data_IF_991480812868
#
_entry.id   IF_991480812868
#
_cell.length_a   1.000
_cell.length_b   1.000
_cell.length_c   1.000
_cell.angle_alpha   90.00
_cell.angle_beta   90.00
_cell.angle_gamma   90.00
#
_symmetry.space_group_name_H-M   'P 1'
#
loop_
_entity.id
_entity.type
_entity.pdbx_description
1 polymer ?
#
# COMPACT_ATOMS: atom_id res chain seq x y z
N UNK A 1 -19.45 23.77 -20.26
CA UNK A 1 -20.04 23.14 -21.20
C UNK A 1 -19.53 21.23 -21.20
N UNK A 2 -20.52 21.05 -21.05
CA UNK A 2 -20.63 19.52 -20.80
C UNK A 2 -20.32 19.37 -21.65
N UNK A 3 -18.57 18.20 -21.68
CA UNK A 3 -18.62 17.47 -22.82
C UNK A 3 -19.17 16.46 -23.29
N UNK A 4 -19.32 16.47 -24.65
CA UNK A 4 -20.36 14.95 -25.24
C UNK A 4 -20.16 13.58 -24.95
N UNK A 5 -18.52 13.46 -24.18
CA UNK A 5 -18.49 12.10 -23.68
C UNK A 5 -18.27 12.10 -22.15
N UNK A 6 -19.02 13.05 -21.70
CA UNK A 6 -19.30 12.98 -20.11
C UNK A 6 -20.78 12.71 -19.96
N UNK A 7 -21.16 13.02 -21.36
CA UNK A 7 -23.11 12.47 -21.56
C UNK A 7 -22.83 10.87 -21.53
N UNK A 8 -21.90 10.05 -22.19
CA UNK A 8 -21.96 9.04 -22.34
C UNK A 8 -21.39 8.15 -21.73
N UNK A 9 -20.38 8.57 -20.66
CA UNK A 9 -20.34 7.93 -19.39
C UNK A 9 -21.33 7.79 -18.71
N UNK A 10 -21.49 9.03 -18.36
CA UNK A 10 -23.39 8.96 -17.57
C UNK A 10 -24.12 8.01 -18.14
N UNK A 11 -24.28 8.14 -19.10
CA UNK A 11 -25.45 7.57 -20.12
C UNK A 11 -25.18 5.70 -19.85
N UNK A 12 -24.42 5.17 -20.03
CA UNK A 12 -23.26 3.89 -19.70
C UNK A 12 -23.85 3.64 -18.29
N UNK A 13 -23.48 4.31 -17.16
CA UNK A 13 -23.74 4.39 -16.02
C UNK A 13 -25.40 4.18 -15.30
N UNK A 14 -26.45 5.10 -15.89
CA UNK A 14 -27.99 5.02 -16.02
C UNK A 14 -28.35 3.90 -16.49
N UNK A 15 -27.77 3.28 -17.44
CA UNK A 15 -28.33 1.65 -18.29
C UNK A 15 -27.57 0.72 -17.40
N UNK A 16 -26.53 0.54 -16.94
CA UNK A 16 -26.02 0.18 -16.09
C UNK A 16 -26.97 -0.32 -14.38
N UNK A 17 -27.08 0.86 -14.02
CA UNK A 17 -28.02 0.96 -13.20
C UNK A 17 -29.54 0.46 -13.18
N UNK A 18 -29.70 1.08 -14.59
CA UNK A 18 -31.63 0.37 -14.48
C UNK A 18 -31.74 -1.37 -14.88
N UNK A 19 -29.83 -2.32 -15.11
CA UNK A 19 -30.36 -3.42 -15.32
C UNK A 19 -30.04 -4.03 -14.02
N UNK A 20 -30.37 -3.51 -12.91
CA UNK A 20 -29.71 -4.09 -11.53
C UNK A 20 -30.90 -4.34 -11.14
N UNK A 21 -30.82 -5.17 -10.01
CA UNK A 21 -32.13 -5.76 -9.52
C UNK A 21 -32.42 -4.32 -8.58
N UNK A 22 -34.06 -3.91 -8.39
CA UNK A 22 -34.79 -2.46 -8.17
C UNK A 22 -34.40 -2.19 -7.02
N UNK A 23 -33.20 -2.51 -5.77
CA UNK A 23 -33.77 -2.16 -4.43
C UNK A 23 -32.41 -1.50 -3.94
N UNK A 24 -30.86 -1.48 -4.67
CA UNK A 24 -29.51 -1.53 -3.52
C UNK A 24 -28.37 -0.37 -3.69
N UNK A 25 -29.57 0.42 -4.93
CA UNK A 25 -28.10 1.96 -5.21
C UNK A 25 -28.87 3.12 -5.91
N UNK A 26 -28.60 3.81 -5.24
CA UNK A 26 -28.87 5.21 -5.82
C UNK A 26 -27.46 6.23 -6.81
N UNK A 27 -27.88 6.64 -7.66
CA UNK A 27 -26.80 7.49 -8.45
C UNK A 27 -27.40 8.60 -8.65
N UNK A 28 -26.43 9.60 -8.29
CA UNK A 28 -27.34 11.18 -8.56
C UNK A 28 -25.62 11.66 -8.87
N UNK A 29 -26.22 12.45 -9.79
CA UNK A 29 -24.94 13.83 -10.02
C UNK A 29 -24.98 14.25 -8.78
N UNK A 30 -23.53 14.52 -8.53
CA UNK A 30 -23.11 15.47 -7.75
C UNK A 30 -23.81 17.27 -7.84
N UNK A 31 -23.79 17.52 -6.04
CA UNK A 31 -24.50 19.36 -6.17
C UNK A 31 -23.82 19.99 -6.86
N UNK A 32 -25.21 21.06 -7.40
CA UNK A 32 -23.84 22.21 -7.83
C UNK A 32 -23.24 23.25 -7.00
N UNK A 33 -23.77 22.83 -6.06
CA UNK A 33 -22.98 23.43 -4.83
C UNK A 33 -21.14 23.51 -4.55
N UNK A 34 -20.86 22.26 -5.24
CA UNK A 34 -20.00 21.41 -4.84
C UNK A 34 -18.56 22.75 -5.54
N UNK A 35 -17.61 22.56 -5.35
CA UNK A 35 -16.29 24.15 -5.24
C UNK A 35 -15.73 23.18 -6.85
N UNK A 36 -15.98 21.56 -7.13
CA UNK A 36 -15.56 21.38 -8.32
C UNK A 36 -15.15 19.55 -7.77
N UNK A 37 -14.78 18.89 -9.19
CA UNK A 37 -14.24 17.94 -8.42
C UNK A 37 -13.69 17.34 -7.57
N UNK A 38 -13.99 16.37 -6.28
CA UNK A 38 -13.37 15.55 -4.89
C UNK A 38 -11.89 15.72 -5.49
N UNK A 39 -10.72 15.65 -4.43
CA UNK A 39 -9.61 15.50 -4.51
C UNK A 39 -9.80 14.21 -4.90
N UNK A 40 -8.85 13.58 -5.78
CA UNK A 40 -8.98 12.36 -7.16
C UNK A 40 -7.50 12.43 -8.11
N UNK A 41 -7.31 11.06 -8.41
CA UNK A 41 -6.15 11.06 -9.72
C UNK A 41 -7.03 11.90 -10.68
N UNK A 42 -7.85 12.16 -11.42
CA UNK A 42 -8.57 12.54 -12.34
C UNK A 42 -8.44 13.91 -12.67
N UNK A 43 -8.03 14.77 -11.83
CA UNK A 43 -7.49 16.06 -11.28
C UNK A 43 -5.96 15.92 -12.06
N UNK A 44 -5.33 15.17 -11.84
CA UNK A 44 -3.59 14.82 -12.56
C UNK A 44 -4.33 14.98 -13.77
N UNK A 45 -4.94 14.42 -14.80
CA UNK A 45 -5.69 14.02 -15.61
C UNK A 45 -5.75 15.36 -16.40
N UNK A 46 -6.85 15.75 -15.79
CA UNK A 46 -7.32 17.16 -16.30
C UNK A 46 -6.44 18.30 -16.71
N UNK A 47 -5.24 18.44 -15.27
CA UNK A 47 -4.36 19.39 -15.24
C UNK A 47 -3.46 19.40 -16.13
N UNK A 48 -3.41 17.91 -17.04
CA UNK A 48 -2.39 17.90 -18.01
C UNK A 48 -3.57 18.30 -19.47
N UNK A 49 -4.67 17.63 -19.35
CA UNK A 49 -5.44 17.60 -20.60
C UNK A 49 -7.22 18.04 -20.23
N UNK A 50 -7.42 19.42 -20.56
CA UNK A 50 -8.90 19.35 -19.51
C UNK A 50 -10.03 18.43 -20.61
N UNK A 51 -9.77 18.48 -21.76
CA UNK A 51 -10.52 17.94 -22.60
C UNK A 51 -10.87 16.30 -22.09
N UNK A 52 -10.23 16.02 -21.59
CA UNK A 52 -9.92 14.74 -20.42
C UNK A 52 -11.52 14.41 -20.18
N UNK A 53 -12.18 13.40 -20.58
CA UNK A 53 -13.05 12.72 -19.80
C UNK A 53 -13.60 12.36 -18.94
N UNK A 54 -13.78 12.53 -18.11
CA UNK A 54 -13.88 11.27 -16.59
C UNK A 54 -14.96 11.17 -15.99
N UNK A 55 -15.19 10.44 -15.00
CA UNK A 55 -16.46 10.45 -13.74
C UNK A 55 -15.84 10.07 -12.82
N UNK A 56 -16.04 10.90 -11.19
CA UNK A 56 -15.17 10.51 -10.01
C UNK A 56 -16.88 9.83 -9.67
N UNK A 57 -16.81 8.94 -8.89
CA UNK A 57 -17.47 7.93 -7.83
C UNK A 57 -17.63 8.29 -6.69
N UNK A 58 -18.79 8.64 -5.58
CA UNK A 58 -18.12 8.43 -4.79
C UNK A 58 -19.19 8.36 -3.72
N UNK A 59 -19.06 7.69 -2.06
CA UNK A 59 -20.64 7.98 -1.58
C UNK A 59 -21.31 8.70 -0.93
N UNK A 60 -20.49 10.07 -0.88
CA UNK A 60 -20.91 11.46 -0.60
C UNK A 60 -21.30 12.55 -1.70
N UNK A 61 -21.88 13.78 -1.15
CA UNK A 61 -22.57 14.41 -1.77
C UNK A 61 -21.68 15.70 -1.87
N UNK A 62 -21.48 16.21 -0.39
CA UNK A 62 -21.20 17.25 -0.51
C UNK A 62 -19.59 17.58 0.36
N UNK A 63 -19.38 16.49 1.67
CA UNK A 63 -18.73 15.99 2.46
C UNK A 63 -18.53 15.08 2.31
N UNK A 64 -17.27 14.73 3.22
CA UNK A 64 -16.88 13.25 3.75
C UNK A 64 -18.35 12.23 4.08
N UNK A 65 -18.62 11.20 4.10
CA UNK A 65 -19.31 10.21 5.40
C UNK A 65 -18.20 9.95 6.24
N UNK A 66 -16.59 9.36 5.86
CA UNK A 66 -16.10 8.83 6.80
C UNK A 66 -15.52 10.00 8.00
N UNK A 67 -15.98 9.83 9.02
CA UNK A 67 -15.37 10.85 9.85
C UNK A 67 -14.56 10.25 10.53
N UNK A 68 -13.19 9.28 10.29
CA UNK A 68 -12.12 8.58 10.38
C UNK A 68 -11.22 9.24 9.39
N UNK A 69 -11.44 10.02 8.17
CA UNK A 69 -10.88 9.23 7.02
C UNK A 69 -9.33 9.60 7.46
N UNK A 70 -8.58 8.22 7.08
CA UNK A 70 -7.20 8.34 6.84
C UNK A 70 -6.30 8.36 8.00
N UNK A 71 -6.99 7.80 9.34
CA UNK A 71 -7.00 7.20 10.77
C UNK A 71 -6.78 6.39 11.12
N UNK A 72 -6.34 5.73 11.92
CA UNK A 72 -6.14 4.40 12.54
C UNK A 72 -7.67 4.36 12.71
N UNK A 73 -8.73 4.99 12.89
CA UNK A 73 -10.08 4.57 13.46
C UNK A 73 -10.40 3.96 12.01
N UNK A 74 -10.31 4.28 11.09
CA UNK A 74 -10.72 4.11 9.66
C UNK A 74 -10.71 2.56 9.57
N UNK A 75 -11.06 1.67 10.14
CA UNK A 75 -11.06 0.06 10.38
C UNK A 75 -12.34 -0.64 9.81
N UNK A 76 -12.84 -1.72 9.63
CA UNK A 76 -13.93 -2.65 9.31
C UNK A 76 -15.16 -2.04 9.51
N UNK A 77 -15.06 -1.63 10.81
CA UNK A 77 -16.69 -1.54 11.43
C UNK A 77 -17.46 -0.19 10.86
N UNK A 78 -16.46 0.32 10.12
CA UNK A 78 -17.13 1.68 9.32
C UNK A 78 -17.55 1.41 7.81
N UNK A 79 -17.40 0.08 7.27
CA UNK A 79 -17.30 -0.12 6.10
C UNK A 79 -18.74 -1.41 5.80
N UNK A 80 -19.42 -0.87 4.59
CA UNK A 80 -20.98 -2.02 4.11
C UNK A 80 -20.35 -2.82 3.09
N UNK A 81 -20.46 -3.93 3.14
CA UNK A 81 -19.87 -4.96 2.38
C UNK A 81 -21.09 -4.81 1.18
N UNK A 82 -22.17 -5.08 1.25
CA UNK A 82 -23.04 -4.91 0.01
C UNK A 82 -23.41 -3.57 -0.63
N UNK A 83 -22.70 -2.43 0.01
CA UNK A 83 -22.67 -1.63 -0.65
C UNK A 83 -21.08 -1.36 -1.67
N UNK A 84 -20.38 -2.30 -1.19
CA UNK A 84 -19.25 -2.24 -2.06
C UNK A 84 -19.75 -3.49 -3.60
N UNK A 85 -20.28 -4.40 -2.79
CA UNK A 85 -20.89 -5.73 -4.03
C UNK A 85 -21.90 -4.87 -4.98
N UNK A 86 -22.63 -3.82 -4.31
CA UNK A 86 -23.38 -3.29 -5.30
C UNK A 86 -22.45 -2.27 -6.38
N UNK A 87 -21.52 -1.40 -5.96
CA UNK A 87 -20.37 -0.36 -6.36
C UNK A 87 -19.63 -1.01 -7.74
N UNK A 88 -19.17 -2.42 -6.87
CA UNK A 88 -18.64 -3.45 -7.84
C UNK A 88 -19.26 -3.58 -9.41
N UNK A 89 -20.16 -4.37 -9.12
CA UNK A 89 -21.32 -4.12 -10.08
C UNK A 89 -21.67 -3.29 -10.90
N UNK A 90 -22.11 -2.59 -10.50
CA UNK A 90 -22.43 -0.90 -11.06
C UNK A 90 -20.92 -0.67 -12.35
N UNK A 91 -19.84 -0.56 -11.67
CA UNK A 91 -18.65 -0.36 -12.08
C UNK A 91 -18.48 -1.53 -13.39
N UNK A 92 -18.59 -2.73 -13.16
CA UNK A 92 -18.46 -3.78 -14.01
C UNK A 92 -19.42 -3.39 -15.58
N UNK A 93 -20.99 -3.36 -14.96
CA UNK A 93 -21.47 -3.41 -16.05
C UNK A 93 -21.63 -1.85 -16.80
N UNK A 94 -21.00 -0.73 -16.25
CA UNK A 94 -20.96 0.63 -16.83
C UNK A 94 -19.43 0.22 -18.05
N UNK A 95 -18.50 0.00 -17.11
CA UNK A 95 -17.44 -0.65 -18.37
C UNK A 95 -17.43 -1.93 -19.68
N UNK A 96 -18.38 -2.62 -19.05
CA UNK A 96 -18.80 -3.27 -20.22
C UNK A 96 -20.06 -2.28 -21.35
N UNK A 97 -20.58 -2.01 -20.68
CA UNK A 97 -21.51 -0.77 -21.97
C UNK A 97 -20.36 0.27 -22.18
N UNK A 98 -19.49 0.85 -21.49
CA UNK A 98 -18.12 1.62 -22.66
C UNK A 98 -17.56 0.90 -23.76
N UNK A 99 -17.23 -0.34 -23.33
CA UNK A 99 -16.12 -0.77 -24.20
C UNK A 99 -16.86 -1.48 -25.41
N UNK A 100 -18.40 -1.93 -25.20
CA UNK A 100 -18.95 -2.42 -26.53
C UNK A 100 -19.10 -1.19 -27.80
N UNK A 101 -19.00 0.09 -27.51
CA UNK A 101 -19.04 1.19 -28.19
C UNK A 101 -19.88 1.30 -28.97
N UNK A 102 -21.43 1.21 -28.33
CA UNK A 102 -22.70 1.27 -29.34
C UNK A 102 -22.63 0.10 -29.95
N UNK A 103 -22.54 -0.75 -30.02
CA UNK A 103 -23.16 -2.08 -30.68
C UNK A 103 -23.91 -2.62 -29.83
N UNK A 104 -24.83 -3.41 -30.43
CA UNK A 104 -26.55 -3.96 -29.79
C UNK A 104 -25.66 -4.36 -28.34
N UNK A 105 -26.64 -3.83 -27.23
CA UNK A 105 -26.25 -4.03 -26.10
C UNK A 105 -27.66 -5.70 -25.53
N UNK A 106 -26.73 -6.59 -25.80
CA UNK A 106 -27.67 -7.52 -24.83
C UNK A 106 -27.71 -7.90 -23.45
N UNK A 107 -29.12 -7.32 -23.18
CA UNK A 107 -29.56 -7.53 -21.78
C UNK A 107 -29.25 -8.69 -21.11
N UNK A 108 -29.36 -10.01 -22.21
CA UNK A 108 -28.54 -11.14 -21.01
C UNK A 108 -27.69 -11.66 -20.64
N UNK A 109 -26.42 -10.59 -21.67
CA UNK A 109 -24.83 -10.53 -21.36
C UNK A 109 -24.58 -9.81 -19.41
N UNK A 110 -25.63 -8.30 -19.82
CA UNK A 110 -25.39 -7.83 -18.54
C UNK A 110 -26.03 -8.39 -17.50
N UNK A 111 -26.78 -9.23 -17.70
CA UNK A 111 -27.43 -9.73 -16.32
C UNK A 111 -26.88 -10.94 -16.10
N UNK A 112 -25.85 -11.32 -17.09
CA UNK A 112 -24.41 -12.52 -16.89
C UNK A 112 -23.49 -12.05 -15.94
N UNK A 113 -23.10 -10.38 -15.80
CA UNK A 113 -22.25 -10.20 -15.31
C UNK A 113 -23.06 -9.76 -13.71
N UNK A 114 -21.87 -10.33 -13.12
CA UNK A 114 -22.39 -10.48 -11.46
C UNK A 114 -21.37 -10.41 -10.68
N UNK A 115 -21.42 -10.03 -9.68
CA UNK A 115 -20.12 -10.06 -8.39
C UNK A 115 -20.65 -11.03 -7.66
N UNK A 116 -19.10 -11.74 -7.60
CA UNK A 116 -18.95 -13.13 -6.33
C UNK A 116 -18.86 -12.44 -5.10
N UNK A 117 -20.34 -12.38 -3.99
CA UNK A 117 -20.31 -11.81 -2.83
C UNK A 117 -18.79 -12.45 -1.99
N UNK A 118 -18.53 -13.76 -1.95
CA UNK A 118 -17.78 -14.37 -0.80
C UNK A 118 -16.30 -14.26 -1.13
N UNK A 119 -16.30 -13.94 -2.51
CA UNK A 119 -14.39 -13.14 -2.96
C UNK A 119 -14.50 -12.08 -2.30
N UNK A 120 -15.57 -10.89 -2.59
CA UNK A 120 -15.95 -9.35 -1.81
C UNK A 120 -15.54 -9.67 -0.38
N UNK A 121 -16.36 -10.41 0.61
CA UNK A 121 -16.04 -10.48 1.99
C UNK A 121 -14.81 -11.08 1.88
N UNK A 122 -14.18 -12.32 1.47
CA UNK A 122 -12.74 -12.89 1.56
C UNK A 122 -11.63 -11.51 1.24
N UNK A 123 -11.84 -10.79 0.19
CA UNK A 123 -11.12 -9.39 -0.01
C UNK A 123 -11.17 -8.44 0.78
N UNK A 124 -12.10 -7.90 1.80
CA UNK A 124 -12.15 -7.21 2.65
C UNK A 124 -11.76 -7.54 4.00
N UNK A 125 -11.98 -8.59 4.25
CA UNK A 125 -11.64 -9.78 5.19
C UNK A 125 -10.10 -9.54 5.15
N UNK A 126 -9.06 -9.64 3.98
CA UNK A 126 -7.76 -9.80 4.02
C UNK A 126 -7.19 -8.65 3.92
N UNK A 127 -7.65 -7.50 3.72
CA UNK A 127 -7.34 -6.20 3.25
C UNK A 127 -7.79 -5.04 4.24
N UNK A 128 -8.25 -4.82 5.06
CA UNK A 128 -9.16 -3.85 6.23
C UNK A 128 -8.93 -4.65 7.50
N UNK A 129 -8.76 -6.00 7.64
CA UNK A 129 -8.45 -6.42 9.01
C UNK A 129 -7.13 -7.45 9.26
N UNK A 130 -6.50 -6.92 10.68
CA UNK A 130 -5.63 -7.92 11.24
C UNK A 130 -5.76 -9.23 11.26
N UNK A 131 -7.04 -9.84 11.30
CA UNK A 131 -7.36 -11.13 11.67
C UNK A 131 -9.01 -11.98 10.76
N UNK A 132 -8.27 -12.39 9.96
CA UNK A 132 -6.87 -13.02 9.90
C UNK A 132 -5.60 -12.24 8.97
N UNK A 133 -6.57 -10.93 8.48
CA UNK A 133 -5.72 -9.81 7.53
C UNK A 133 -5.43 -11.11 6.28
N UNK A 134 -3.60 -10.20 5.46
CA UNK A 134 -3.12 -10.92 5.29
C UNK A 134 -2.41 -12.36 5.45
N UNK A 135 -2.58 -13.09 6.44
CA UNK A 135 -2.87 -14.65 6.60
C UNK A 135 -3.70 -15.26 5.98
N UNK A 136 -4.79 -14.82 4.97
CA UNK A 136 -6.36 -15.50 4.58
C UNK A 136 -5.91 -16.11 3.44
N UNK A 137 -6.36 -17.67 3.42
CA UNK A 137 -5.97 -18.68 2.13
C UNK A 137 -6.01 -17.96 0.98
N UNK A 138 -6.54 -16.25 0.84
CA UNK A 138 -6.51 -15.86 -0.53
C UNK A 138 -5.12 -15.33 -0.78
N UNK A 139 -4.69 -15.10 -0.17
CA UNK A 139 -3.33 -13.89 0.27
C UNK A 139 -1.99 -15.01 -0.23
N UNK A 140 -2.33 -16.12 1.09
CA UNK A 140 -0.64 -17.21 1.12
C UNK A 140 -0.54 -17.71 -0.50
N UNK A 141 -1.91 -17.95 -1.14
CA UNK A 141 -1.82 -18.31 -2.70
C UNK A 141 -0.78 -17.49 -3.66
N UNK A 142 -0.58 -16.56 -3.07
CA UNK A 142 0.06 -15.41 -4.41
C UNK A 142 1.32 -14.88 -3.60
N UNK A 143 1.80 -14.45 -2.46
CA UNK A 143 2.33 -14.03 -1.82
C UNK A 143 2.77 -14.74 -0.53
N UNK A 144 4.15 -14.50 0.08
CA UNK A 144 5.03 -15.05 1.52
C UNK A 144 4.86 -13.39 2.21
N UNK A 145 3.58 -12.76 3.18
CA UNK A 145 3.70 -11.84 3.89
C UNK A 145 4.61 -12.01 4.68
N UNK A 146 4.99 -10.49 4.94
CA UNK A 146 6.18 -10.54 6.22
C UNK A 146 5.18 -9.54 7.62
N UNK A 147 3.89 -9.20 7.50
CA UNK A 147 3.29 -8.66 8.11
C UNK A 147 2.04 -9.40 7.86
N UNK A 148 1.22 -9.89 9.09
CA UNK A 148 -0.49 -9.95 8.98
C UNK A 148 -1.28 -8.59 8.59
N UNK A 149 -1.03 -8.13 9.60
CA UNK A 149 -2.00 -6.69 9.56
C UNK A 149 -1.67 -6.03 8.13
N UNK A 150 -2.57 -5.98 7.10
CA UNK A 150 -2.39 -5.02 5.88
C UNK A 150 -1.80 -3.22 6.41
N UNK A 151 -1.08 -2.94 5.40
CA UNK A 151 -0.76 -1.39 5.58
C UNK A 151 -1.09 -1.25 4.18
N UNK A 152 -1.69 -0.09 4.22
CA UNK A 152 -1.92 0.99 3.11
C UNK A 152 -0.94 2.25 2.72
N UNK A 153 -0.08 1.98 3.58
CA UNK A 153 0.81 3.27 3.69
C UNK A 153 2.20 2.95 2.53
N UNK A 154 2.27 3.80 1.34
CA UNK A 154 2.68 3.90 0.22
C UNK A 154 4.12 3.29 -0.03
N UNK A 155 5.19 3.58 1.17
CA UNK A 155 6.53 3.12 1.42
C UNK A 155 7.29 3.97 1.00
N UNK A 156 8.84 3.36 0.40
CA UNK A 156 9.72 4.36 0.29
C UNK A 156 10.36 3.58 -0.76
N UNK A 157 10.55 4.13 -2.23
CA UNK A 157 11.44 3.70 -3.12
C UNK A 157 13.07 4.15 -2.51
N UNK A 158 13.24 2.43 -2.33
CA UNK A 158 14.81 2.84 -2.28
C UNK A 158 15.81 2.88 -2.85
N UNK A 159 15.88 2.08 -3.64
CA UNK A 159 16.71 2.21 -5.12
C UNK A 159 16.23 2.95 -6.27
N UNK A 160 17.34 2.67 -7.57
CA UNK A 160 16.49 2.78 -8.83
C UNK A 160 15.25 2.39 -9.04
N UNK A 161 14.10 3.62 -9.30
CA UNK A 161 12.60 2.99 -10.10
C UNK A 161 12.80 2.40 -11.15
N UNK A 162 12.35 1.07 -11.05
CA UNK A 162 12.11 0.25 -11.66
C UNK A 162 10.34 -0.88 -12.09
N UNK A 163 10.19 -0.67 -13.42
CA UNK A 163 8.93 -1.77 -13.18
C UNK A 163 9.45 -3.16 -13.18
N UNK A 164 10.47 -3.69 -12.31
CA UNK A 164 10.95 -5.07 -11.69
C UNK A 164 11.16 -4.93 -10.68
N UNK A 165 10.44 -4.43 -9.66
CA UNK A 165 11.10 -4.28 -8.37
C UNK A 165 11.73 -5.25 -7.39
N UNK A 166 12.85 -5.46 -6.77
CA UNK A 166 12.90 -6.55 -5.87
C UNK A 166 11.84 -6.62 -4.79
N UNK A 167 10.97 -7.71 -4.54
CA UNK A 167 10.03 -7.90 -4.22
C UNK A 167 10.18 -7.22 -2.62
N UNK A 168 10.96 -7.29 -1.70
CA UNK A 168 11.40 -7.11 -0.12
C UNK A 168 11.30 -5.21 -0.59
N UNK A 169 11.25 -4.39 -1.48
CA UNK A 169 10.75 -3.01 -1.75
C UNK A 169 9.32 -2.85 -1.79
N UNK A 170 8.74 -3.88 -2.21
CA UNK A 170 7.38 -3.68 -2.82
C UNK A 170 6.72 -4.28 -1.23
N UNK A 171 5.68 -3.37 -0.57
CA UNK A 171 5.11 -3.86 0.17
C UNK A 171 3.89 -4.80 -0.28
N UNK A 172 3.25 -6.11 1.33
CA UNK A 172 2.90 -7.17 1.02
C UNK A 172 1.26 -6.42 0.02
N UNK A 173 0.67 -5.59 0.53
CA UNK A 173 -0.51 -4.89 -0.02
C UNK A 173 -0.18 -5.03 -1.72
N UNK A 174 0.59 -4.18 -2.23
CA UNK A 174 0.92 -4.10 -3.49
C UNK A 174 1.63 -5.26 -4.38
N UNK A 175 2.06 -6.01 -3.49
CA UNK A 175 2.74 -7.27 -4.13
C UNK A 175 1.54 -8.00 -4.30
N UNK A 176 0.56 -8.18 -3.39
CA UNK A 176 -0.72 -9.26 -3.26
C UNK A 176 -1.54 -8.48 -4.79
N UNK A 177 -2.42 -7.34 -4.67
CA UNK A 177 -2.86 -6.45 -5.41
C UNK A 177 -2.08 -6.87 -7.43
N UNK A 178 -0.92 -6.97 -7.24
CA UNK A 178 -0.39 -7.36 -8.24
C UNK A 178 -0.61 -8.84 -9.09
N UNK A 179 -0.47 -9.49 -7.97
CA UNK A 179 -0.66 -11.38 -8.57
C UNK A 179 -1.84 -11.44 -8.29
N UNK A 180 -2.85 -10.79 -7.86
CA UNK A 180 -4.57 -11.03 -7.55
C UNK A 180 -4.63 -10.66 -9.40
N UNK A 181 -4.72 -8.99 -8.99
CA UNK A 181 -5.20 -8.70 -10.55
C UNK A 181 -4.67 -9.53 -11.96
N UNK A 182 -3.31 -9.93 -11.94
CA UNK A 182 -2.94 -10.68 -12.89
C UNK A 182 -3.46 -12.05 -12.93
N UNK A 183 -3.83 -13.06 -12.06
CA UNK A 183 -4.52 -14.13 -12.26
C UNK A 183 -5.67 -13.74 -12.81
N UNK A 184 -6.81 -12.76 -12.25
CA UNK A 184 -7.90 -12.42 -12.48
C UNK A 184 -7.96 -12.10 -13.69
N UNK A 185 -6.83 -11.07 -14.49
CA UNK A 185 -7.04 -10.85 -15.84
C UNK A 185 -6.34 -11.50 -17.34
N UNK A 186 -5.63 -12.16 -16.74
CA UNK A 186 -4.62 -13.30 -17.46
C UNK A 186 -6.05 -14.14 -18.39
N UNK A 187 -4.55 -14.58 -19.65
CA UNK A 187 -5.50 -15.54 -20.28
C UNK A 187 -4.73 -17.26 -19.82
N UNK A 188 -5.65 -17.96 -19.49
CA UNK A 188 -4.77 -19.12 -18.57
C UNK A 188 -4.33 -20.02 -19.54
N UNK A 189 -3.27 -20.51 -19.97
CA UNK A 189 -2.57 -21.25 -21.07
C UNK A 189 -3.13 -22.83 -20.66
N UNK A 190 -3.74 -23.52 -21.88
CA UNK A 190 -4.18 -24.76 -21.86
C UNK A 190 -3.55 -25.49 -21.44
N UNK A 191 -1.78 -25.69 -21.20
CA UNK A 191 -1.20 -26.68 -21.02
C UNK A 191 0.76 -26.13 -20.83
N UNK A 192 0.26 -25.95 -19.43
CA UNK A 192 1.74 -25.79 -19.06
C UNK A 192 1.90 -25.68 -16.93
N UNK A 193 2.32 -27.23 -17.15
CA UNK A 193 2.76 -27.47 -15.56
C UNK A 193 4.21 -27.26 -15.49
N UNK A 194 4.36 -25.88 -15.80
CA UNK A 194 5.93 -24.59 -15.97
C UNK A 194 5.64 -24.07 -14.66
N UNK A 195 6.00 -24.41 -13.93
CA UNK A 195 6.22 -23.89 -11.97
C UNK A 195 7.03 -23.08 -12.47
N UNK A 196 6.88 -21.61 -11.89
CA UNK A 196 7.65 -20.88 -11.72
C UNK A 196 8.24 -20.43 -10.85
N UNK A 197 9.54 -19.79 -10.70
CA UNK A 197 10.13 -19.36 -9.35
C UNK A 197 10.92 -18.03 -9.55
N UNK A 198 10.50 -17.25 -10.79
CA UNK A 198 10.63 -16.37 -10.73
C UNK A 198 10.98 -15.58 -11.95
N UNK A 199 10.62 -16.12 -13.22
CA UNK A 199 10.38 -15.60 -14.61
C UNK A 199 9.86 -16.69 -15.28
N UNK A 200 9.01 -16.28 -16.51
CA UNK A 200 8.55 -17.10 -17.41
C UNK A 200 9.43 -17.24 -18.63
N UNK A 201 9.35 -18.25 -19.57
CA UNK A 201 9.59 -17.71 -20.91
C UNK A 201 9.76 -16.57 -21.91
N UNK A 202 7.91 -16.47 -22.27
CA UNK A 202 7.96 -15.41 -22.66
C UNK A 202 7.92 -13.91 -22.27
N UNK A 203 8.18 -13.00 -22.89
CA UNK A 203 8.18 -11.51 -22.10
C UNK A 203 6.95 -11.22 -22.10
N UNK A 204 5.67 -11.49 -22.70
CA UNK A 204 4.32 -11.30 -22.05
C UNK A 204 3.80 -11.50 -21.13
N UNK A 205 4.88 -13.07 -20.47
CA UNK A 205 4.33 -13.43 -19.41
C UNK A 205 4.80 -13.37 -18.39
N UNK A 206 3.73 -13.75 -17.23
CA UNK A 206 4.10 -13.01 -15.81
C UNK A 206 4.15 -14.03 -14.95
N UNK A 207 5.08 -14.32 -13.98
CA UNK A 207 5.19 -15.45 -12.84
C UNK A 207 4.03 -15.10 -11.76
N UNK A 208 3.25 -15.54 -12.01
CA UNK A 208 1.65 -15.47 -10.45
C UNK A 208 2.33 -16.37 -9.49
N UNK A 209 2.30 -15.71 -7.98
CA UNK A 209 2.65 -16.94 -7.33
C UNK A 209 3.80 -17.08 -6.89
N UNK A 210 4.70 -16.14 -7.39
CA UNK A 210 6.30 -16.85 -7.83
C UNK A 210 6.95 -17.37 -6.06
N UNK A 211 6.31 -16.56 -5.39
CA UNK A 211 6.95 -16.43 -3.74
C UNK A 211 6.64 -17.45 -3.56
N UNK A 212 5.56 -18.09 -3.46
CA UNK A 212 4.86 -19.77 -3.02
C UNK A 212 5.31 -20.67 -3.62
N UNK A 213 6.62 -20.87 -4.13
CA UNK A 213 7.33 -21.77 -4.81
C UNK A 213 5.96 -22.78 -5.59
N UNK A 214 4.99 -22.43 -6.08
CA UNK A 214 4.10 -22.79 -7.11
C UNK A 214 3.54 -22.31 -7.90
N UNK A 215 4.49 -21.12 -8.20
CA UNK A 215 4.04 -20.12 -9.04
C UNK A 215 3.72 -20.59 -10.64
N UNK A 216 2.70 -19.92 -11.43
CA UNK A 216 2.36 -19.95 -12.60
C UNK A 216 2.15 -19.20 -13.74
N UNK A 217 2.83 -19.87 -15.28
CA UNK A 217 3.25 -18.60 -15.64
C UNK A 217 1.80 -17.60 -16.73
N UNK A 218 1.56 -17.24 -16.79
CA UNK A 218 0.31 -16.79 -17.67
C UNK A 218 0.23 -15.47 -18.24
N UNK A 219 -0.37 -15.47 -19.33
CA UNK A 219 0.61 -13.53 -20.20
C UNK A 219 -1.15 -12.97 -19.54
N UNK A 220 -0.07 -12.06 -19.18
CA UNK A 220 -1.04 -10.69 -18.81
C UNK A 220 -0.45 -9.66 -18.91
N UNK A 221 -1.25 -8.22 -18.83
CA UNK A 221 -0.88 -6.93 -18.72
C UNK A 221 -0.60 -6.16 -17.67
N UNK A 222 -0.86 -6.71 -16.02
CA UNK A 222 -0.39 -6.51 -15.13
C UNK A 222 1.29 -5.94 -14.88
N UNK A 223 1.31 -5.29 -14.56
CA UNK A 223 2.97 -4.63 -14.47
C UNK A 223 3.25 -3.50 -13.14
N UNK A 224 3.76 -3.30 -12.78
CA UNK A 224 4.63 -2.86 -11.77
C UNK A 224 4.69 -1.34 -12.61
N UNK A 225 4.83 -0.13 -11.98
CA UNK A 225 4.62 1.42 -12.67
C UNK A 225 5.25 1.90 -11.11
N UNK A 226 6.49 2.46 -11.28
CA UNK A 226 7.10 3.36 -10.37
C UNK A 226 6.16 4.66 -10.25
N UNK A 227 6.07 4.91 -9.05
CA UNK A 227 4.69 6.24 -8.66
C UNK A 227 5.98 6.41 -7.53
N UNK A 228 6.72 8.22 -8.24
CA UNK A 228 7.34 8.79 -7.27
C UNK A 228 7.14 10.47 -7.67
N UNK A 229 7.39 11.39 -6.62
CA UNK A 229 7.64 12.60 -7.40
C UNK A 229 8.36 12.79 -8.98
N UNK A 230 7.68 13.57 -9.68
CA UNK A 230 8.48 13.79 -11.14
C UNK A 230 9.80 15.04 -11.07
N UNK A 231 10.15 15.56 -9.56
CA UNK A 231 11.04 16.16 -9.18
C UNK A 231 11.64 15.58 -8.37
N UNK A 232 11.94 14.31 -8.42
CA UNK A 232 12.78 13.48 -7.70
C UNK A 232 13.84 12.59 -8.65
N UNK A 233 14.58 12.87 -9.16
CA UNK A 233 16.06 11.94 -9.44
C UNK A 233 16.93 11.05 -8.37
N UNK A 234 16.84 9.83 -9.55
CA UNK A 234 17.80 8.71 -8.62
C UNK A 234 18.81 9.25 -10.27
N UNK A 235 20.35 9.38 -9.33
CA UNK A 235 21.47 9.33 -10.60
C UNK A 235 22.80 8.77 -9.62
N UNK A 236 23.25 7.76 -9.76
CA UNK A 236 24.12 7.17 -9.69
C UNK A 236 24.68 6.79 -7.89
N UNK A 237 23.00 6.02 -7.64
CA UNK A 237 22.62 5.46 -5.98
C UNK A 237 22.74 6.53 -5.34
N UNK A 238 22.16 8.04 -5.46
CA UNK A 238 21.54 8.88 -5.02
C UNK A 238 20.54 9.90 -5.18
N UNK A 239 19.77 9.90 -4.72
CA UNK A 239 18.47 10.65 -4.39
C UNK A 239 18.38 12.40 -4.82
N UNK A 240 18.29 13.33 -5.70
CA UNK A 240 17.88 14.46 -5.90
C UNK A 240 16.77 15.00 -5.93
N UNK A 241 16.77 16.49 -5.62
CA UNK A 241 15.37 16.90 -5.57
C UNK A 241 15.50 17.80 -7.22
N UNK A 242 14.71 17.87 -8.01
CA UNK A 242 14.90 18.70 -8.94
C UNK A 242 14.47 19.78 -8.65
N UNK A 243 15.15 21.01 -9.15
CA UNK A 243 14.26 22.35 -9.40
C UNK A 243 12.96 22.44 -9.90
N UNK A 244 12.00 23.76 -9.37
CA UNK A 244 10.53 23.11 -9.96
C UNK A 244 10.89 24.10 -11.54
N UNK A 245 9.90 22.97 -12.23
CA UNK A 245 10.50 23.53 -13.98
C UNK A 245 8.70 24.67 -14.38
N UNK A 246 9.21 26.11 -14.42
CA UNK A 246 7.96 26.93 -14.74
C UNK A 246 7.17 26.32 -15.88
N UNK A 247 8.01 25.79 -16.72
CA UNK A 247 7.31 25.87 -18.09
C UNK A 247 6.41 24.37 -18.21
N UNK A 248 6.64 24.11 -16.93
CA UNK A 248 5.93 22.21 -16.50
C UNK A 248 5.19 23.15 -15.27
N UNK A 249 3.59 22.94 -15.57
CA UNK A 249 2.52 23.30 -14.51
C UNK A 249 2.58 22.19 -13.60
N UNK A 250 2.79 21.01 -13.87
CA UNK A 250 2.82 19.96 -13.26
C UNK A 250 3.83 19.57 -12.39
N UNK A 251 5.02 19.87 -12.82
CA UNK A 251 6.12 19.68 -12.13
C UNK A 251 6.64 20.98 -11.33
N UNK A 252 5.54 22.11 -11.46
CA UNK A 252 5.78 22.99 -10.57
C UNK A 252 5.22 23.04 -8.90
N UNK A 253 3.63 22.23 -9.25
CA UNK A 253 3.15 21.78 -7.99
C UNK A 253 3.29 20.65 -7.56
N UNK A 254 4.32 19.19 -8.31
CA UNK A 254 3.87 18.18 -7.88
C UNK A 254 5.09 18.33 -6.13
N UNK A 255 3.73 17.17 -5.59
CA UNK A 255 4.81 17.16 -3.65
C UNK A 255 5.91 16.53 -4.10
N UNK A 256 6.77 16.61 -3.19
CA UNK A 256 7.86 16.29 -2.74
C UNK A 256 8.07 15.68 -0.91
N UNK A 257 7.97 14.18 -1.15
CA UNK A 257 7.62 13.91 0.34
C UNK A 257 8.80 12.65 0.40
N UNK A 258 9.69 12.84 1.33
CA UNK A 258 11.19 12.40 1.89
C UNK A 258 10.62 11.68 3.12
N UNK A 259 10.64 10.57 2.97
CA UNK A 259 11.37 10.22 5.21
C UNK A 259 12.37 9.70 5.37
N UNK A 260 12.25 10.33 6.67
CA UNK A 260 13.83 10.10 7.49
C UNK A 260 14.45 8.34 7.34
N UNK A 261 15.39 8.50 7.40
CA UNK A 261 16.04 7.17 7.60
C UNK A 261 15.72 6.83 9.01
N UNK A 262 15.70 5.57 10.11
CA UNK A 262 15.75 5.17 11.11
C UNK A 262 16.79 3.95 11.28
N UNK A 263 17.26 3.39 12.39
CA UNK A 263 17.85 2.25 12.73
C UNK A 263 17.19 1.33 13.44
N UNK A 264 16.73 1.18 14.74
CA UNK A 264 15.72 0.45 14.77
C UNK A 264 14.78 1.63 16.05
N UNK A 265 13.65 0.90 15.76
CA UNK A 265 12.21 1.97 16.97
C UNK A 265 12.04 0.98 17.75
N UNK A 266 11.78 1.03 19.00
CA UNK A 266 12.09 -0.18 19.85
C UNK A 266 11.53 1.14 21.46
N UNK A 267 10.08 0.43 22.03
CA UNK A 267 10.37 0.63 23.24
C UNK A 267 10.23 -0.12 24.60
N UNK A 268 11.25 0.50 25.56
CA UNK A 268 11.34 -0.35 26.45
C UNK A 268 10.79 0.58 27.74
N UNK A 269 10.20 -0.13 28.60
CA UNK A 269 9.96 0.23 30.06
C UNK A 269 10.77 -1.00 31.26
N UNK A 270 11.04 0.13 32.19
CA UNK A 270 11.96 -0.42 33.25
C UNK A 270 12.02 0.68 34.25
N UNK A 271 12.33 0.35 35.61
CA UNK A 271 12.10 1.34 36.60
C UNK A 271 13.81 1.68 36.73
N UNK A 272 13.43 2.92 36.92
CA UNK A 272 14.53 3.93 37.03
C UNK A 272 15.06 3.98 39.22
N UNK A 273 15.82 3.36 39.45
CA UNK A 273 16.76 3.88 40.94
C UNK A 273 16.48 5.16 41.06
N UNK A 274 16.72 5.38 42.67
CA UNK A 274 16.94 6.95 42.97
C UNK A 274 18.27 7.24 42.70
N UNK A 275 18.58 8.10 41.97
CA UNK A 275 20.21 9.00 41.81
C UNK A 275 20.67 9.02 43.40
N UNK A 276 20.25 8.52 44.48
CA UNK A 276 20.82 9.11 45.37
C UNK A 276 21.61 7.62 45.64
N UNK A 277 21.05 6.69 45.45
CA UNK A 277 20.99 5.16 45.61
C UNK A 277 22.72 5.20 44.52
N UNK A 278 22.42 5.62 43.66
CA UNK A 278 23.77 5.66 42.30
C UNK A 278 25.22 6.35 42.83
N UNK A 279 24.63 7.13 43.51
CA UNK A 279 26.16 8.00 44.48
C UNK A 279 26.69 7.38 45.45
N UNK A 280 25.41 6.75 45.88
CA UNK A 280 26.01 6.04 47.01
C UNK A 280 27.15 4.65 46.80
N UNK A 281 26.39 3.71 45.97
CA UNK A 281 27.43 2.42 44.96
C UNK A 281 28.40 3.30 44.48
N UNK A 282 28.15 4.78 43.95
CA UNK A 282 29.39 4.96 43.57
C UNK A 282 30.54 5.33 44.16
N UNK A 283 30.48 6.11 44.83
CA UNK A 283 31.32 6.50 46.37
C UNK A 283 31.44 5.27 47.17
N UNK A 284 30.94 4.34 47.06
CA UNK A 284 31.49 3.22 47.84
C UNK A 284 32.10 2.39 47.36
N UNK A 285 32.34 2.30 45.53
CA UNK A 285 33.18 1.52 44.69
C UNK A 285 34.48 2.05 44.82
N UNK A 286 34.22 3.85 44.85
CA UNK A 286 35.21 4.63 44.86
C UNK A 286 36.47 4.11 46.01
N UNK A 287 35.98 4.69 47.49
CA UNK A 287 36.54 4.01 48.18
C UNK A 287 36.86 3.10 48.79
N UNK A 288 35.93 2.24 48.23
CA UNK A 288 36.71 0.48 48.32
C UNK A 288 37.90 0.52 47.66
N UNK A 289 37.99 0.60 46.50
CA UNK A 289 38.75 0.76 45.35
C UNK A 289 40.34 1.43 45.81
N UNK A 290 40.12 2.42 46.93
CA UNK A 290 41.38 3.20 47.08
C UNK A 290 41.93 2.84 48.88
N UNK A 291 40.95 2.07 49.63
CA UNK A 291 41.28 1.37 50.66
C UNK A 291 41.84 -0.04 50.26
N UNK A 292 41.67 -0.62 49.23
CA UNK A 292 42.19 -1.77 48.63
C UNK A 292 43.67 -0.96 48.16
N UNK A 293 43.79 -0.10 47.21
CA UNK A 293 45.19 0.41 46.68
C UNK A 293 46.11 0.59 47.89
N UNK A 294 45.29 1.03 49.02
CA UNK A 294 46.91 1.45 50.22
C UNK A 294 46.45 0.09 50.62
N UNK A 295 45.91 -0.77 51.27
CA UNK A 295 45.88 -1.96 52.00
C UNK A 295 47.62 -2.99 50.98
N UNK A 296 47.13 -2.76 49.83
CA UNK A 296 48.25 -3.16 48.90
C UNK A 296 49.75 -2.86 49.13
N UNK A 297 49.78 -1.49 48.85
CA UNK A 297 51.22 -0.83 49.05
C UNK A 297 51.35 -1.57 50.58
N UNK A 298 50.77 -1.13 51.35
CA UNK A 298 51.10 -1.62 52.84
C UNK A 298 51.58 -2.84 53.10
N UNK A 299 50.63 -3.65 52.69
CA UNK A 299 51.26 -4.84 52.63
C UNK A 299 52.66 -5.56 52.12
N UNK A 300 52.42 -4.83 50.74
CA UNK A 300 53.62 -5.01 49.95
C UNK A 300 54.81 -4.41 50.59
N UNK A 301 54.66 -3.28 51.34
CA UNK A 301 56.16 -2.67 52.03
C UNK A 301 56.44 -3.95 53.02
N UNK A 302 55.57 -4.30 53.87
CA UNK A 302 55.47 -5.29 54.97
C UNK A 302 56.05 -6.31 54.37
N UNK A 303 56.24 -6.70 53.66
CA UNK A 303 56.54 -8.16 52.79
C UNK A 303 57.76 -7.96 52.44
N UNK A 304 58.26 -6.90 51.98
CA UNK A 304 59.31 -6.29 51.38
C UNK A 304 60.34 -5.99 52.76
N UNK A 305 59.99 -5.39 53.68
CA UNK A 305 60.57 -5.72 55.16
C UNK A 305 60.99 -6.48 55.64
N UNK A 306 60.08 -7.21 55.75
CA UNK A 306 60.10 -9.29 56.28
C UNK A 306 61.18 -9.82 55.58
N UNK A 307 61.15 -9.89 53.98
CA UNK A 307 62.25 -10.16 53.38
C UNK A 307 63.71 -9.66 53.06
N UNK A 308 64.01 -8.45 53.99
CA UNK A 308 65.07 -7.58 53.92
C UNK A 308 65.71 -8.69 55.48
N UNK A 309 65.30 -9.21 56.24
CA UNK A 309 65.48 -9.24 57.56
C UNK A 309 65.93 -10.40 57.77
N UNK A 310 65.65 -11.11 57.08
CA UNK A 310 67.24 -12.67 56.27
C UNK A 310 67.88 -12.05 55.69
#
# INVERSE_FOLDING_TARGET
MVSSSNNETWNALKLARESLPLENIKVSPASTTNPGIPPSSLMAFLAKNPQVSGVVLEDFDTGFTNQFYQSYLDDLHNINSSAIEAAALLVARTLYILAINKKELSSSVLTAIKVNTSLVEELIGCLLNCDPGLSCELVKRYISPSSVCPNHYVGVILDEPSSAPYPDYVHDVSRFVWNFLADRTSIPKENTSSVCSQNCDDKSEVCIGAETGKGTCAISTTRYIPAYSTRLKFESGYWSVLPPNSSDHLGTVDPVWTESNWNTIGLRVYTIQAAAYDRFVLLGGITTTILAYFAIVAVRSSIIKALKRD
#
